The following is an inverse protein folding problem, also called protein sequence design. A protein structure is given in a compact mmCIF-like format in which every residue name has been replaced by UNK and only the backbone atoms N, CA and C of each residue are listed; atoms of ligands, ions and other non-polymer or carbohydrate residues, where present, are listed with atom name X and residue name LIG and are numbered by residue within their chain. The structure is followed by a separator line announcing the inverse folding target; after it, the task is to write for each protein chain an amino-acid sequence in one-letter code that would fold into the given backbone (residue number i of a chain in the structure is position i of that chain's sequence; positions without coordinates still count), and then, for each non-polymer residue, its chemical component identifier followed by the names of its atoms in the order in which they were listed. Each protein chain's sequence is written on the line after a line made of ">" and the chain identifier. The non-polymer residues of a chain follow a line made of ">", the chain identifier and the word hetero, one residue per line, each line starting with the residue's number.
data_IF_497296433734
#
_entry.id   IF_497296433734
#
_cell.length_a   1.000
_cell.length_b   1.000
_cell.length_c   1.000
_cell.angle_alpha   90.00
_cell.angle_beta   90.00
_cell.angle_gamma   90.00
#
_symmetry.space_group_name_H-M   'P 1'
#
loop_
_entity.id
_entity.type
_entity.pdbx_description
1 polymer ?
#
# COMPACT_ATOMS: atom_id res chain seq x y z
N UNK A 1 8.88 -21.75 35.00
CA UNK A 1 7.85 -22.06 34.94
C UNK A 1 7.67 -21.58 33.09
N UNK A 2 6.93 -22.91 32.45
CA UNK A 2 6.90 -22.72 31.12
C UNK A 2 6.38 -21.85 30.48
N UNK A 3 5.75 -20.65 30.85
CA UNK A 3 5.07 -19.47 30.84
C UNK A 3 6.00 -17.98 29.96
N UNK A 4 7.03 -18.62 30.45
CA UNK A 4 7.84 -17.27 30.08
C UNK A 4 8.83 -17.54 28.83
N UNK A 5 9.30 -18.67 28.49
CA UNK A 5 9.51 -18.81 26.83
C UNK A 5 8.31 -18.97 25.74
N UNK A 6 7.04 -19.46 25.86
CA UNK A 6 6.37 -19.17 25.21
C UNK A 6 6.01 -17.60 25.23
N UNK A 7 6.13 -16.69 26.53
CA UNK A 7 6.13 -15.09 26.20
C UNK A 7 7.04 -14.69 25.33
N UNK A 8 8.11 -14.99 25.42
CA UNK A 8 9.26 -14.23 24.85
C UNK A 8 9.10 -14.33 23.14
N UNK A 9 8.62 -15.70 23.28
CA UNK A 9 8.74 -16.39 21.29
C UNK A 9 7.58 -15.47 21.35
N UNK A 10 6.20 -14.86 21.74
CA UNK A 10 4.92 -14.44 20.84
C UNK A 10 5.73 -12.84 21.39
N UNK A 11 6.24 -12.21 21.93
CA UNK A 11 6.80 -11.15 21.81
C UNK A 11 7.72 -10.80 20.46
N UNK A 12 9.02 -11.61 20.64
CA UNK A 12 9.28 -12.11 19.02
C UNK A 12 8.56 -12.02 18.12
N UNK A 13 7.87 -12.98 18.03
CA UNK A 13 6.76 -12.81 16.39
C UNK A 13 5.83 -11.94 16.14
N UNK A 14 5.72 -11.26 17.71
CA UNK A 14 4.42 -10.03 17.29
C UNK A 14 5.51 -8.50 16.50
N UNK A 15 6.50 -8.48 17.68
CA UNK A 15 7.57 -7.68 16.84
C UNK A 15 8.16 -7.64 15.73
N UNK A 16 8.61 -8.82 14.79
CA UNK A 16 8.39 -9.51 13.78
C UNK A 16 7.12 -8.66 12.61
N UNK A 17 6.25 -9.26 12.95
CA UNK A 17 4.79 -8.58 12.18
C UNK A 17 4.61 -7.30 12.34
N UNK A 18 5.22 -6.73 13.36
CA UNK A 18 5.04 -5.38 13.21
C UNK A 18 5.98 -4.87 12.54
N UNK A 19 7.22 -4.44 12.25
CA UNK A 19 8.26 -4.56 11.68
C UNK A 19 7.85 -4.32 9.96
N UNK A 20 7.64 -6.24 9.31
CA UNK A 20 6.83 -6.00 8.20
C UNK A 20 5.69 -5.55 7.98
N UNK A 21 5.26 -5.35 8.55
CA UNK A 21 3.69 -4.60 8.51
C UNK A 21 3.90 -3.11 8.47
N UNK A 22 4.86 -2.36 9.17
CA UNK A 22 5.57 -0.88 9.18
C UNK A 22 5.93 -0.87 7.53
N UNK A 23 6.65 -1.67 7.39
CA UNK A 23 7.66 -1.82 5.85
C UNK A 23 6.33 -2.20 5.24
N UNK A 24 5.52 -2.81 5.04
CA UNK A 24 4.35 -2.99 3.81
C UNK A 24 3.58 -1.71 3.49
N UNK A 25 3.65 -1.20 4.77
CA UNK A 25 2.42 0.36 4.99
C UNK A 25 3.21 1.64 4.46
N UNK A 26 4.33 1.31 4.64
CA UNK A 26 5.55 3.08 4.11
C UNK A 26 5.74 2.03 2.13
N UNK A 27 5.63 1.03 1.64
CA UNK A 27 5.68 0.63 0.57
C UNK A 27 4.27 1.59 -0.23
N UNK A 28 2.92 1.17 0.31
CA UNK A 28 1.44 1.90 0.03
C UNK A 28 1.87 2.59 0.13
N UNK A 29 2.21 3.88 1.14
CA UNK A 29 2.12 5.21 0.90
C UNK A 29 2.81 6.02 0.24
N UNK A 30 4.67 5.24 -0.18
CA UNK A 30 5.32 5.60 -0.65
C UNK A 30 4.99 4.91 -2.38
N UNK A 31 3.91 4.27 -2.77
CA UNK A 31 3.15 3.93 -4.12
C UNK A 31 2.43 5.27 -4.71
N UNK A 32 1.65 5.32 -3.55
CA UNK A 32 0.40 5.76 -3.67
C UNK A 32 0.95 7.68 -3.71
N UNK A 33 1.87 8.39 -3.06
CA UNK A 33 2.63 9.42 -2.93
C UNK A 33 3.42 9.90 -4.21
N UNK A 34 3.95 8.50 -5.06
CA UNK A 34 4.66 8.52 -6.36
C UNK A 34 3.91 8.79 -7.21
N UNK A 35 2.66 8.00 -7.41
CA UNK A 35 1.56 8.12 -8.48
C UNK A 35 1.18 9.55 -7.73
N UNK A 36 0.29 10.11 -7.25
CA UNK A 36 0.03 11.15 -6.85
C UNK A 36 1.54 12.94 -7.59
N UNK A 37 2.07 12.57 -7.23
CA UNK A 37 3.34 13.31 -7.83
C UNK A 37 3.30 13.56 -9.26
N UNK A 38 3.47 11.89 -9.66
CA UNK A 38 2.88 12.09 -11.62
C UNK A 38 1.75 12.51 -11.99
N UNK A 39 0.65 12.43 -11.24
CA UNK A 39 -0.30 12.87 -11.47
C UNK A 39 -0.67 14.54 -11.17
N UNK A 40 0.12 15.24 -10.53
CA UNK A 40 0.15 16.39 -10.47
C UNK A 40 1.19 17.15 -11.46
N UNK A 41 2.05 16.44 -11.98
CA UNK A 41 3.12 16.38 -13.05
C UNK A 41 2.25 16.48 -14.34
N UNK A 42 1.38 15.42 -14.36
CA UNK A 42 0.84 15.53 -16.02
C UNK A 42 0.85 14.93 -16.88
N UNK A 43 1.81 13.78 -16.30
CA UNK A 43 3.00 12.72 -17.65
C UNK A 43 2.07 11.54 -17.61
N UNK A 44 1.37 11.34 -19.12
CA UNK A 44 0.20 10.47 -19.21
C UNK A 44 0.99 9.05 -19.12
N UNK A 45 1.97 9.24 -19.80
CA UNK A 45 2.97 7.77 -19.76
C UNK A 45 3.30 7.39 -18.49
N UNK A 46 3.56 7.84 -17.63
CA UNK A 46 3.86 7.54 -16.22
C UNK A 46 3.37 7.40 -15.49
N UNK A 47 2.09 7.77 -15.62
CA UNK A 47 0.89 7.69 -14.82
C UNK A 47 -0.03 6.28 -15.22
N UNK A 48 0.22 5.82 -16.74
CA UNK A 48 -0.09 4.41 -17.17
C UNK A 48 0.86 3.35 -16.98
N UNK A 49 2.27 3.74 -16.54
CA UNK A 49 2.82 2.31 -15.83
C UNK A 49 2.69 2.27 -14.17
N UNK A 50 2.58 3.97 -13.98
CA UNK A 50 2.71 3.42 -12.23
C UNK A 50 1.02 2.89 -11.67
N UNK A 51 -0.04 3.47 -12.49
CA UNK A 51 -1.02 3.58 -11.95
C UNK A 51 -1.48 1.59 -11.54
N UNK A 52 -1.23 0.51 -12.33
CA UNK A 52 -1.51 -0.57 -12.14
C UNK A 52 -0.26 -1.27 -11.15
N UNK A 53 0.92 -0.44 -11.33
CA UNK A 53 1.82 -1.21 -9.96
C UNK A 53 1.50 -0.38 -8.80
N UNK A 54 0.46 0.33 -8.78
CA UNK A 54 0.22 1.30 -7.23
C UNK A 54 -0.99 0.25 -6.83
N UNK A 55 -2.19 0.05 -7.98
CA UNK A 55 -3.08 -0.91 -7.39
C UNK A 55 -2.69 -2.14 -6.94
N UNK A 56 -1.97 -2.74 -7.82
CA UNK A 56 -0.89 -4.09 -7.83
C UNK A 56 -0.08 -4.26 -5.75
N UNK A 57 0.65 -3.03 -5.64
CA UNK A 57 0.80 -2.91 -4.23
C UNK A 57 -0.48 -2.84 -3.23
N UNK A 58 -1.42 -2.14 -3.61
CA UNK A 58 -2.44 -2.02 -2.51
C UNK A 58 -3.29 -3.50 -2.25
N UNK A 59 -3.12 -3.77 -3.44
CA UNK A 59 -4.00 -5.37 -3.28
C UNK A 59 -3.25 -6.24 -2.82
N UNK A 60 -2.06 -6.11 -2.98
CA UNK A 60 -1.04 -7.13 -1.70
C UNK A 60 -1.07 -6.50 -0.58
N UNK A 61 -0.92 -5.19 -0.01
CA UNK A 61 -1.36 -5.00 1.29
C UNK A 61 -2.71 -5.26 2.13
N UNK A 62 -3.62 -5.69 1.27
CA UNK A 62 -4.82 -6.24 1.57
C UNK A 62 -4.84 -7.53 2.04
N UNK A 63 -4.40 -8.77 0.86
CA UNK A 63 -4.00 -9.68 1.19
C UNK A 63 -3.03 -9.93 2.70
N UNK A 64 -2.06 -9.16 2.49
CA UNK A 64 -1.12 -9.43 3.95
C UNK A 64 -1.86 -8.72 5.24
N UNK A 65 -2.79 -8.41 4.81
CA UNK A 65 -3.61 -7.88 6.93
C UNK A 65 -3.45 -6.32 6.84
N UNK A 66 -2.52 -5.96 5.76
CA UNK A 66 -1.64 -4.24 6.30
C UNK A 66 -2.63 -3.10 5.86
N UNK A 67 -3.84 -3.55 5.06
CA UNK A 67 -4.75 -2.52 4.85
C UNK A 67 -6.63 -3.18 4.53
N UNK A 68 -7.45 -2.42 5.16
CA UNK A 68 -8.66 -2.93 5.12
C UNK A 68 -8.98 -3.07 3.85
N UNK A 69 -10.13 -3.57 3.35
CA UNK A 69 -10.33 -4.18 1.89
C UNK A 69 -11.34 -1.98 1.48
N UNK A 70 -11.79 -2.13 2.62
CA UNK A 70 -12.81 -0.90 2.22
C UNK A 70 -11.74 0.15 1.86
N UNK A 71 -11.03 0.39 2.25
CA UNK A 71 -9.95 1.74 2.31
C UNK A 71 -9.42 1.44 0.97
N UNK A 72 -8.80 0.47 0.73
CA UNK A 72 -8.29 0.10 -0.55
C UNK A 72 -9.14 0.51 -1.63
N UNK A 73 -10.29 -0.10 -1.65
CA UNK A 73 -11.22 0.10 -2.69
C UNK A 73 -11.37 1.97 -2.96
N UNK A 74 -11.15 2.34 -1.75
CA UNK A 74 -11.20 3.77 -1.79
C UNK A 74 -10.35 4.63 -2.64
N UNK A 75 -9.20 4.11 -2.18
CA UNK A 75 -7.86 4.43 -2.85
C UNK A 75 -7.85 4.49 -3.98
N UNK A 76 -8.11 2.88 -4.46
CA UNK A 76 -7.95 2.31 -5.90
C UNK A 76 -9.16 3.13 -6.95
N UNK A 77 -10.36 3.45 -6.46
CA UNK A 77 -11.14 4.57 -7.10
C UNK A 77 -10.81 5.72 -7.29
N UNK A 78 -10.39 6.69 -6.40
CA UNK A 78 -9.77 8.03 -6.38
C UNK A 78 -8.71 7.88 -7.48
N UNK A 79 -7.61 7.34 -7.10
CA UNK A 79 -6.39 6.90 -8.28
C UNK A 79 -6.57 7.02 -9.39
N UNK A 80 -7.94 5.92 -9.58
CA UNK A 80 -7.88 5.50 -10.66
C UNK A 80 -8.82 6.74 -11.63
N UNK A 81 -9.76 7.33 -10.72
CA UNK A 81 -10.47 9.06 -11.35
C UNK A 81 -9.42 9.78 -12.10
N UNK A 82 -8.82 9.47 -10.67
CA UNK A 82 -7.86 11.39 -11.43
C UNK A 82 -6.80 10.82 -12.53
N UNK A 83 -6.25 9.50 -12.55
CA UNK A 83 -5.78 8.78 -13.45
C UNK A 83 -6.07 8.97 -14.71
N UNK A 84 -8.06 8.52 -14.97
CA UNK A 84 -8.03 9.08 -16.10
C UNK A 84 -8.75 10.38 -16.73
N UNK A 85 -8.79 10.88 -15.59
CA UNK A 85 -9.52 12.79 -15.80
C UNK A 85 -7.72 13.30 -16.68
N UNK A 86 -6.46 12.70 -15.85
CA UNK A 86 -5.30 13.41 -16.46
C UNK A 86 -5.43 12.80 -17.58
N UNK A 87 -5.44 11.41 -17.86
CA UNK A 87 -5.58 10.71 -19.46
C UNK A 87 -6.13 11.70 -20.62
N UNK A 88 -7.16 12.34 -20.29
CA UNK A 88 -8.39 12.24 -20.94
C UNK A 88 -7.78 14.15 -21.46
N UNK A 89 -7.00 14.55 -20.73
CA UNK A 89 -6.72 15.99 -21.13
C UNK A 89 -5.82 15.91 -22.34
#
# INVERSE_FOLDING_TARGET
>A
MPNHKSAEKRMRQSERRRQINKGNRTRVRSSIKKLRATLDAGNANEIGELLPATISTIDKAVQKGVLHKNAAARYKSRLTVRSNAAASK
#
